data_IF_681740815074
#
_entry.id   IF_681740815074
#
_cell.length_a   1.000
_cell.length_b   1.000
_cell.length_c   1.000
_cell.angle_alpha   90.00
_cell.angle_beta   90.00
_cell.angle_gamma   90.00
#
_symmetry.space_group_name_H-M   'P 1'
#
loop_
_entity.id
_entity.type
_entity.pdbx_description
1 polymer ?
#
# COMPACT_ATOMS: atom_id res chain seq x y z
N UNK A 1 25.22 5.85 -3.72
CA UNK A 1 23.94 5.05 -2.82
C UNK A 1 22.84 5.06 -3.11
N UNK A 2 22.22 3.69 -2.94
CA UNK A 2 21.20 3.40 -3.59
C UNK A 2 19.83 4.05 -3.28
N UNK A 3 18.90 4.32 -3.72
CA UNK A 3 17.49 5.03 -3.38
C UNK A 3 16.34 4.03 -3.78
N UNK A 4 16.12 2.96 -2.49
CA UNK A 4 14.83 1.99 -2.80
C UNK A 4 13.16 2.73 -2.63
N UNK A 5 12.21 2.55 -3.61
CA UNK A 5 11.19 2.91 -3.60
C UNK A 5 10.36 1.99 -2.49
N UNK A 6 9.58 2.21 -1.73
CA UNK A 6 8.37 1.45 -0.57
C UNK A 6 7.47 2.17 -0.81
N UNK A 7 6.80 1.32 -2.56
CA UNK A 7 5.49 1.89 -2.95
C UNK A 7 3.98 1.16 -2.33
N UNK A 8 3.75 1.74 -1.09
CA UNK A 8 2.33 1.84 -0.61
C UNK A 8 1.02 2.06 -1.11
N UNK A 9 0.08 0.91 -1.49
CA UNK A 9 -1.33 1.24 -2.04
C UNK A 9 -2.11 0.83 -1.14
N UNK A 10 -2.54 -0.39 -0.76
CA UNK A 10 -3.81 -0.97 -0.37
C UNK A 10 -3.23 -1.84 1.52
N UNK A 11 -1.59 -1.62 1.66
CA UNK A 11 -1.30 -2.09 2.80
C UNK A 11 -0.68 -1.13 3.22
N UNK A 12 -1.43 -0.54 4.32
CA UNK A 12 -1.18 1.12 4.84
C UNK A 12 -0.97 0.55 6.28
N UNK A 13 0.17 -0.07 6.37
CA UNK A 13 0.88 -0.40 7.64
C UNK A 13 2.66 -0.71 7.33
N UNK A 14 2.76 -0.35 8.58
CA UNK A 14 4.55 -1.17 8.64
C UNK A 14 5.07 -2.51 9.37
N UNK A 15 3.93 -3.36 9.84
CA UNK A 15 3.48 -4.55 11.00
C UNK A 15 3.72 -5.61 9.63
N UNK A 16 4.22 -6.43 9.53
CA UNK A 16 3.89 -7.77 8.56
C UNK A 16 3.82 -7.13 7.34
N UNK A 17 4.78 -6.34 6.84
CA UNK A 17 5.13 -5.57 5.72
C UNK A 17 6.72 -6.20 5.13
N UNK A 18 6.44 -7.34 4.35
CA UNK A 18 7.92 -7.74 4.00
C UNK A 18 8.54 -6.99 2.43
N UNK A 19 7.86 -6.08 2.76
CA UNK A 19 9.02 -5.05 0.84
C UNK A 19 9.35 -3.73 1.96
N UNK A 20 8.45 -4.09 2.90
CA UNK A 20 9.25 -2.19 3.25
C UNK A 20 10.65 -3.43 4.39
N UNK A 21 10.47 -4.06 4.74
CA UNK A 21 12.03 -4.92 5.46
C UNK A 21 12.63 -4.76 4.67
N UNK A 22 12.45 -5.61 3.51
CA UNK A 22 13.61 -5.66 2.27
C UNK A 22 14.03 -4.82 1.86
N UNK A 23 13.69 -3.53 1.48
CA UNK A 23 13.89 -2.15 1.06
C UNK A 23 15.06 -1.42 2.14
N UNK A 24 14.31 -1.37 3.46
CA UNK A 24 15.22 -1.12 4.18
C UNK A 24 16.55 -1.54 4.52
N UNK A 25 16.38 -3.12 4.64
CA UNK A 25 18.01 -3.58 4.59
C UNK A 25 18.68 -3.24 3.20
N UNK A 26 18.23 -2.45 2.40
CA UNK A 26 19.24 -2.03 1.07
C UNK A 26 19.72 -0.74 1.29
N UNK A 27 19.07 -0.21 1.93
CA UNK A 27 19.82 1.60 1.95
C UNK A 27 18.30 2.64 1.95
N UNK A 28 18.58 3.32 1.96
CA UNK A 28 17.56 4.86 1.79
C UNK A 28 16.80 4.44 1.48
N UNK A 29 15.06 4.86 1.69
CA UNK A 29 13.96 4.46 1.09
C UNK A 29 13.03 6.08 0.99
N UNK A 30 12.29 5.65 0.03
CA UNK A 30 11.57 6.78 -0.08
C UNK A 30 10.02 5.83 0.05
N UNK A 31 9.10 6.11 1.05
CA UNK A 31 7.79 5.52 1.26
C UNK A 31 6.84 6.54 0.80
N UNK A 32 6.51 5.76 -0.39
CA UNK A 32 5.79 6.68 -1.73
C UNK A 32 4.34 6.05 -1.54
N UNK A 33 3.47 6.78 -1.17
CA UNK A 33 1.85 6.39 -1.69
C UNK A 33 1.57 7.48 -2.80
N UNK A 34 0.86 7.21 -3.81
CA UNK A 34 0.37 8.19 -5.09
C UNK A 34 -0.98 8.01 -5.08
N UNK A 35 -1.37 9.14 -4.96
CA UNK A 35 -3.13 9.09 -5.77
C UNK A 35 -3.13 9.45 -6.60
N UNK A 36 -3.84 8.16 -7.47
CA UNK A 36 -4.33 7.83 -8.73
C UNK A 36 -5.45 8.59 -9.41
N UNK A 37 -5.21 9.39 -10.06
CA UNK A 37 -6.38 9.76 -10.55
C UNK A 37 -7.26 8.61 -11.02
N UNK A 38 -6.68 8.38 -11.93
CA UNK A 38 -7.56 6.94 -12.64
C UNK A 38 -8.45 6.15 -11.50
N UNK A 39 -7.94 6.18 -10.64
CA UNK A 39 -8.43 5.18 -9.50
C UNK A 39 -9.46 6.23 -8.70
N UNK A 40 -9.24 7.83 -8.57
CA UNK A 40 -9.74 8.24 -7.62
C UNK A 40 -11.09 8.95 -8.45
N UNK A 41 -11.11 8.76 -9.97
CA UNK A 41 -12.46 8.64 -10.68
C UNK A 41 -12.70 7.67 -11.56
N UNK A 42 -12.27 6.41 -10.57
CA UNK A 42 -13.22 5.00 -10.95
C UNK A 42 -14.35 5.06 -10.43
N UNK A 43 -15.62 4.21 -11.35
CA UNK A 43 -17.17 4.36 -10.93
C UNK A 43 -17.44 3.84 -9.59
N UNK A 44 -16.23 2.75 -8.88
CA UNK A 44 -16.69 2.16 -7.97
C UNK A 44 -15.73 3.20 -6.73
N UNK A 45 -15.66 4.27 -7.13
CA UNK A 45 -14.72 5.14 -5.90
C UNK A 45 -15.78 5.95 -5.37
N UNK A 46 -15.58 6.55 -4.14
CA UNK A 46 -16.81 7.16 -3.07
C UNK A 46 -15.71 7.69 -2.41
N UNK A 47 -16.04 9.54 -2.55
CA UNK A 47 -15.61 9.98 -1.33
C UNK A 47 -15.38 9.52 -0.15
N UNK A 48 -16.41 8.66 0.32
CA UNK A 48 -16.20 7.69 1.70
C UNK A 48 -14.98 7.15 2.09
N UNK A 49 -14.35 6.69 0.20
CA UNK A 49 -13.19 5.70 0.66
C UNK A 49 -12.01 6.57 0.27
N UNK A 50 -12.29 7.75 0.01
CA UNK A 50 -11.29 8.96 0.05
C UNK A 50 -10.60 9.19 1.77
N UNK A 51 -11.94 9.20 2.51
CA UNK A 51 -11.76 9.70 4.14
C UNK A 51 -10.70 8.18 4.43
N UNK A 52 -11.48 7.28 4.58
CA UNK A 52 -10.99 6.38 5.14
C UNK A 52 -9.56 6.06 4.97
N UNK A 53 -9.45 6.04 3.70
CA UNK A 53 -7.48 6.06 3.04
C UNK A 53 -6.85 7.38 3.98
N UNK A 54 -7.73 8.44 3.67
CA UNK A 54 -6.63 9.59 4.47
C UNK A 54 -6.58 9.39 5.80
N UNK A 55 -7.51 9.09 6.72
CA UNK A 55 -7.08 8.79 7.98
C UNK A 55 -5.97 7.69 8.10
N UNK A 56 -6.08 6.46 6.91
CA UNK A 56 -5.28 5.20 7.15
C UNK A 56 -3.26 5.69 6.55
N UNK A 57 -3.62 6.77 6.06
CA UNK A 57 -2.18 7.25 5.29
C UNK A 57 -1.56 8.23 6.84
N UNK A 58 -2.31 8.70 7.45
CA UNK A 58 -2.46 9.78 8.72
C UNK A 58 -1.73 8.94 9.54
N UNK A 59 -2.30 7.40 10.16
CA UNK A 59 -1.76 6.46 11.42
C UNK A 59 -0.49 5.76 10.13
N UNK A 60 -0.38 5.45 8.76
CA UNK A 60 1.08 5.29 8.54
C UNK A 60 2.27 6.09 8.40
N UNK A 61 1.76 7.14 7.86
CA UNK A 61 2.85 8.24 8.42
C UNK A 61 3.17 8.30 9.89
N UNK A 62 2.25 8.54 10.70
CA UNK A 62 2.45 8.52 11.77
C UNK A 62 3.99 6.86 12.31
N UNK A 63 3.41 5.80 11.88
CA UNK A 63 3.94 4.84 12.07
C UNK A 63 5.66 4.98 11.20
N UNK A 64 5.52 5.25 10.28
CA UNK A 64 7.25 5.92 9.50
C UNK A 64 7.50 6.68 10.37
N UNK A 65 7.08 7.90 10.96
CA UNK A 65 8.11 8.84 11.62
C UNK A 65 8.98 8.13 13.31
N UNK A 66 8.15 7.06 13.62
CA UNK A 66 8.35 6.11 14.50
C UNK A 66 9.53 5.34 14.29
N UNK A 67 9.69 5.17 12.79
CA UNK A 67 11.12 4.27 12.02
C UNK A 67 11.90 5.11 11.78
N UNK A 68 12.15 6.45 12.09
CA UNK A 68 12.86 7.23 11.55
C UNK A 68 13.23 7.83 9.64
N UNK A 69 11.69 7.43 9.51
CA UNK A 69 11.03 7.57 8.14
C UNK A 69 9.27 8.52 7.86
N UNK A 70 9.25 9.33 6.32
CA UNK A 70 8.47 10.10 6.44
C UNK A 70 7.49 9.04 5.28
N UNK A 71 5.81 9.14 5.14
CA UNK A 71 5.40 9.15 3.95
C UNK A 71 5.42 10.13 3.38
N UNK A 72 5.91 9.94 2.14
CA UNK A 72 5.86 10.77 0.94
C UNK A 72 4.54 10.73 -0.03
N UNK A 73 4.16 11.81 -0.35
CA UNK A 73 2.56 11.50 -1.09
C UNK A 73 2.85 12.29 -2.38
N UNK A 74 2.00 11.68 -3.82
CA UNK A 74 2.40 12.50 -4.75
C UNK A 74 0.69 12.21 -5.29
N UNK A 75 0.87 13.08 -6.31
CA UNK A 75 -0.82 13.30 -6.85
C UNK A 75 -0.25 13.01 -8.70
N UNK A 76 -0.65 11.77 -9.49
CA UNK A 76 -0.20 11.72 -11.03
C UNK A 76 -0.94 10.20 -10.77
N UNK A 77 -0.28 9.65 -12.55
CA UNK A 77 -0.42 8.43 -13.14
C UNK A 77 1.14 7.57 -13.08
N UNK A 78 0.46 6.57 -12.67
CA UNK A 78 1.72 5.43 -12.99
C UNK A 78 2.20 5.21 -14.01
N UNK A 79 3.20 5.02 -14.94
CA UNK A 79 4.66 4.86 -14.72
C UNK A 79 4.80 6.38 -14.11
N UNK A 80 4.67 7.90 -14.62
CA UNK A 80 4.94 8.80 -15.04
C UNK A 80 5.63 9.25 -13.65
N UNK A 81 4.66 9.25 -12.58
CA UNK A 81 5.34 10.06 -11.43
C UNK A 81 6.65 8.67 -10.65
N UNK A 82 7.06 7.54 -11.28
CA UNK A 82 8.48 6.68 -11.11
C UNK A 82 9.19 7.53 -12.06
N UNK A 83 8.57 7.73 -13.31
CA UNK A 83 9.76 8.36 -14.50
C UNK A 83 10.55 9.87 -13.79
N UNK A 84 9.57 10.71 -13.30
CA UNK A 84 9.79 11.93 -12.74
C UNK A 84 11.44 11.46 -11.32
N UNK A 85 10.57 10.80 -10.38
CA UNK A 85 11.52 10.33 -9.47
C UNK A 85 12.64 9.84 -9.82
N UNK A 86 12.48 8.83 -10.85
CA UNK A 86 13.88 8.32 -11.52
C UNK A 86 14.62 9.20 -11.75
N UNK A 87 14.15 10.79 -12.75
CA UNK A 87 15.20 11.63 -13.29
C UNK A 87 15.37 12.52 -12.65
N UNK A 88 15.12 12.61 -11.49
CA UNK A 88 14.93 13.68 -10.23
C UNK A 88 16.46 12.88 -9.14
N UNK A 89 16.14 11.60 -8.77
CA UNK A 89 16.90 10.58 -7.47
C UNK A 89 17.73 9.88 -8.05
N UNK A 90 17.36 8.97 -8.68
CA UNK A 90 17.88 7.56 -9.51
C UNK A 90 17.65 6.71 -8.73
N UNK A 91 16.19 6.53 -9.12
CA UNK A 91 15.54 5.07 -7.95
C UNK A 91 16.78 3.53 -8.89
N UNK A 92 17.04 2.96 -7.45
CA UNK A 92 18.03 1.76 -7.50
C UNK A 92 16.77 0.43 -7.53
N UNK A 93 15.77 0.32 -6.98
CA UNK A 93 14.80 -0.40 -7.13
C UNK A 93 13.49 0.30 -6.73
N UNK A 94 12.19 -0.87 -6.87
CA UNK A 94 10.58 -1.14 -6.12
C UNK A 94 10.41 -2.04 -5.53
N UNK A 95 10.24 -1.72 -4.38
CA UNK A 95 9.07 -2.21 -3.29
C UNK A 95 7.82 -2.88 -3.39
N UNK A 96 7.06 -3.83 -3.25
CA UNK A 96 5.34 -3.33 -3.00
C UNK A 96 5.00 -4.85 -3.16
N UNK A 97 3.88 -4.60 -1.92
CA UNK A 97 3.10 -5.81 -1.81
C UNK A 97 2.88 -6.11 -3.59
N UNK A 98 2.34 -7.78 -4.31
CA UNK A 98 1.16 -7.85 -4.86
C UNK A 98 0.05 -7.04 -4.73
N UNK A 99 -0.69 -6.50 -5.48
CA UNK A 99 -2.35 -5.44 -4.58
C UNK A 99 -2.73 -6.52 -5.35
N UNK A 100 -4.10 -6.81 -4.69
CA UNK A 100 -5.36 -7.80 -5.41
C UNK A 100 -6.41 -5.86 -5.11
N UNK A 101 -6.80 -6.16 -6.91
CA UNK A 101 -7.50 -5.45 -6.77
C UNK A 101 -8.21 -5.49 -8.53
N UNK A 102 -9.04 -4.29 -8.74
CA UNK A 102 -9.75 -3.99 -9.35
C UNK A 102 -8.80 -4.28 -11.14
N UNK A 103 -9.43 -4.40 -12.61
CA UNK A 103 -9.00 -4.16 -13.85
C UNK A 103 -7.97 -2.56 -13.21
N UNK A 104 -8.68 -2.26 -13.32
CA UNK A 104 -7.92 -0.88 -13.34
C UNK A 104 -6.11 -0.67 -12.90
N UNK A 105 -6.48 -1.04 -11.36
CA UNK A 105 -5.13 -1.19 -10.81
C UNK A 105 -3.78 -2.03 -11.34
N UNK A 106 -4.92 -3.15 -11.78
CA UNK A 106 -3.65 -4.53 -12.71
C UNK A 106 -3.26 -3.64 -14.19
N UNK A 107 -3.70 -3.30 -14.79
CA UNK A 107 -3.22 -2.61 -15.88
C UNK A 107 -2.23 -1.16 -15.80
N UNK A 108 -2.71 -0.77 -14.37
CA UNK A 108 -1.58 0.23 -14.11
C UNK A 108 -0.32 -0.46 -13.39
N UNK A 109 -0.32 -1.80 -12.84
CA UNK A 109 0.62 -2.96 -12.18
C UNK A 109 1.68 -3.12 -13.47
N UNK A 110 0.90 -3.37 -15.00
CA UNK A 110 1.27 -3.80 -16.21
C UNK A 110 2.20 -2.74 -16.32
N UNK A 111 1.88 -1.61 -16.52
CA UNK A 111 2.48 -0.75 -16.81
C UNK A 111 3.65 0.00 -16.29
N UNK A 112 3.62 -0.53 -14.62
CA UNK A 112 4.58 -0.15 -13.92
C UNK A 112 5.69 -1.08 -14.29
N UNK A 113 5.58 -2.08 -14.50
CA UNK A 113 6.47 -3.46 -15.11
C UNK A 113 6.66 -3.06 -15.92
N UNK A 114 6.18 -2.62 -16.96
CA UNK A 114 7.11 -2.79 -18.33
C UNK A 114 8.25 -1.41 -18.38
N UNK A 115 7.80 -0.56 -18.01
CA UNK A 115 8.49 0.73 -17.84
C UNK A 115 9.80 0.32 -16.75
N UNK A 116 9.54 -0.03 -15.88
CA UNK A 116 10.75 -0.55 -14.50
C UNK A 116 11.60 -1.54 -15.26
N UNK A 117 11.06 -2.34 -16.15
CA UNK A 117 12.06 -3.38 -17.20
C UNK A 117 12.68 -2.71 -17.84
N UNK A 118 11.98 -1.87 -19.14
CA UNK A 118 12.66 -0.86 -19.86
C UNK A 118 14.09 -0.12 -19.33
N UNK A 119 13.32 0.20 -18.20
CA UNK A 119 14.76 1.39 -17.52
C UNK A 119 15.97 0.36 -16.52
N UNK A 120 15.82 -0.83 -17.00
CA UNK A 120 16.18 -1.29 -15.74
C UNK A 120 16.41 -1.36 -14.38
N UNK A 121 15.41 -1.31 -14.23
CA UNK A 121 14.76 -0.98 -12.72
C UNK A 121 13.86 -2.02 -12.00
N UNK A 122 15.27 -3.07 -11.02
CA UNK A 122 14.08 -4.01 -10.86
C UNK A 122 12.83 -4.09 -9.59
N UNK A 123 11.98 -4.72 -9.74
CA UNK A 123 10.46 -4.28 -9.27
C UNK A 123 10.82 -5.56 -8.24
N UNK A 124 10.31 -5.84 -6.83
CA UNK A 124 10.33 -6.74 -5.78
C UNK A 124 8.95 -6.75 -5.66
N UNK A 125 7.89 -7.51 -5.73
CA UNK A 125 6.41 -8.19 -5.74
C UNK A 125 6.66 -8.86 -4.49
N UNK A 126 6.12 -8.67 -3.52
CA UNK A 126 5.70 -9.78 -2.20
C UNK A 126 4.43 -9.96 -2.31
N UNK A 127 4.11 -11.37 -2.15
CA UNK A 127 2.38 -11.84 -1.78
C UNK A 127 2.56 -11.21 -0.28
N UNK A 128 0.66 -10.79 -0.27
CA UNK A 128 0.29 -10.22 0.93
C UNK A 128 -1.10 -10.71 1.81
N UNK A 129 -1.10 -12.03 1.19
CA UNK A 129 -2.12 -12.71 1.34
C UNK A 129 -2.36 -13.99 0.68
N UNK A 130 -3.41 -14.86 0.93
CA UNK A 130 -3.41 -15.96 -0.02
C UNK A 130 -3.96 -16.08 -1.10
N UNK A 131 -4.35 -14.74 -1.72
CA UNK A 131 -4.86 -14.53 -3.16
C UNK A 131 -3.74 -14.73 -3.92
N UNK A 132 -3.29 -15.63 -4.80
CA UNK A 132 -2.30 -16.09 -6.04
C UNK A 132 -2.69 -15.39 -6.71
N UNK A 133 -2.28 -14.01 -7.54
CA UNK A 133 -2.39 -13.84 -8.97
C UNK A 133 -1.81 -14.33 -10.03
N UNK A 134 -2.37 -14.36 -11.07
CA UNK A 134 -2.16 -15.29 -12.21
C UNK A 134 -2.17 -16.73 -11.93
N UNK A 135 -2.43 -17.43 -11.87
CA UNK A 135 -2.43 -18.75 -11.53
C UNK A 135 -3.30 -19.12 -13.15
N UNK A 136 -2.34 -19.97 -13.57
CA UNK A 136 -2.69 -20.54 -15.47
C UNK A 136 -3.73 -21.97 -15.01
N UNK A 137 -3.18 -22.65 -13.43
CA UNK A 137 -4.11 -23.78 -13.25
C UNK A 137 -4.78 -23.75 -11.59
N UNK A 138 -5.67 -24.34 -11.14
CA UNK A 138 -6.08 -23.70 -9.36
C UNK A 138 -5.59 -25.39 -9.05
N UNK A 139 -5.04 -25.88 -9.95
CA UNK A 139 -5.06 -27.15 -9.11
C UNK A 139 -3.95 -27.35 -7.94
N UNK A 140 -2.93 -26.61 -7.72
CA UNK A 140 -1.77 -25.78 -6.71
C UNK A 140 -2.53 -25.23 -6.22
N UNK A 141 -3.57 -24.67 -6.00
CA UNK A 141 -3.97 -23.89 -5.44
C UNK A 141 -4.02 -23.25 -3.84
N UNK A 142 -5.08 -24.64 -3.12
CA UNK A 142 -4.71 -25.11 -2.36
C UNK A 142 -3.31 -24.96 -1.36
N UNK A 143 -2.49 -26.18 -1.78
CA UNK A 143 -0.90 -25.78 -1.29
C UNK A 143 -0.42 -24.72 -1.13
N UNK A 144 -0.56 -23.57 -2.60
CA UNK A 144 0.26 -22.70 -2.71
C UNK A 144 -0.58 -21.41 -1.54
N UNK A 145 -2.14 -21.84 -1.13
CA UNK A 145 -2.18 -20.72 0.18
C UNK A 145 -2.47 -21.33 1.45
N UNK A 146 -2.11 -23.04 1.61
CA UNK A 146 -1.50 -22.98 3.24
C UNK A 146 -0.16 -22.83 3.36
N UNK A 147 0.74 -22.53 2.33
CA UNK A 147 2.06 -22.15 2.21
C UNK A 147 2.02 -20.88 2.63
N UNK A 148 1.54 -20.14 1.81
CA UNK A 148 0.84 -18.47 1.99
C UNK A 148 0.67 -18.30 3.55
N UNK A 149 -0.54 -19.15 3.75
CA UNK A 149 -1.23 -18.69 4.91
C UNK A 149 0.05 -18.99 6.47
N UNK A 150 0.65 -19.89 6.29
CA UNK A 150 1.60 -20.43 7.44
C UNK A 150 3.08 -19.76 7.57
N UNK A 151 3.42 -18.31 6.77
CA UNK A 151 4.16 -17.85 7.28
C UNK A 151 4.20 -16.88 8.09
N UNK A 152 5.34 -16.90 9.06
CA UNK A 152 5.12 -16.10 10.29
C UNK A 152 4.74 -14.52 10.11
N UNK A 153 4.25 -14.02 11.10
CA UNK A 153 4.35 -12.46 11.10
C UNK A 153 5.91 -12.05 10.87
N UNK A 154 5.93 -11.01 10.07
CA UNK A 154 7.42 -10.54 9.91
C UNK A 154 7.08 -9.23 10.91
N UNK A 155 8.62 -8.96 11.69
CA UNK A 155 8.44 -7.85 12.58
C UNK A 155 8.55 -6.38 11.46
N UNK A 156 8.53 -5.40 12.47
CA UNK A 156 8.76 -4.69 12.04
C UNK A 156 10.27 -3.63 11.62
N UNK A 157 10.66 -3.39 10.60
CA UNK A 157 12.41 -3.34 11.39
C UNK A 157 12.69 -2.28 12.34
N UNK A 158 13.80 -2.03 13.05
CA UNK A 158 13.89 -1.02 13.76
C UNK A 158 14.18 0.23 13.24
N UNK A 159 14.38 0.22 12.27
CA UNK A 159 14.44 1.86 11.96
C UNK A 159 14.51 1.29 9.85
N UNK A 160 13.95 2.32 9.14
CA UNK A 160 13.94 3.02 7.96
C UNK A 160 14.78 3.76 7.53
N UNK A 161 15.44 3.54 6.87
CA UNK A 161 16.67 4.74 6.87
C UNK A 161 15.80 5.56 5.91
N UNK A 162 15.99 6.83 5.81
CA UNK A 162 15.52 7.88 5.42
C UNK A 162 16.06 8.68 3.94
N UNK A 163 15.50 9.13 3.32
CA UNK A 163 16.32 9.22 1.70
C UNK A 163 17.21 10.96 2.38
N UNK A 164 18.45 10.93 2.23
CA UNK A 164 18.99 12.19 2.68
C UNK A 164 18.63 13.66 1.95
N UNK A 165 18.58 14.26 3.45
CA UNK A 165 17.80 15.87 3.17
C UNK A 165 18.31 16.69 2.24
N UNK A 166 19.68 16.16 1.42
CA UNK A 166 20.01 17.35 0.45
C UNK A 166 19.23 16.91 -0.61
N UNK A 167 18.60 15.40 -1.18
CA UNK A 167 17.84 15.24 -2.10
C UNK A 167 16.24 15.59 -2.10
N UNK A 168 15.73 16.97 -1.15
CA UNK A 168 14.62 17.70 -1.24
C UNK A 168 13.43 17.41 -1.68
N UNK A 169 12.92 15.93 -1.34
CA UNK A 169 11.59 15.16 -1.42
C UNK A 169 10.54 16.53 -0.96
N UNK A 170 10.04 17.15 -2.07
CA UNK A 170 8.60 17.84 -1.65
C UNK A 170 7.41 16.63 -1.39
N UNK A 171 6.22 16.58 -1.04
CA UNK A 171 4.97 16.28 -0.48
C UNK A 171 4.24 16.65 -0.88
N UNK A 172 2.91 16.21 -1.25
CA UNK A 172 1.85 16.44 -1.43
C UNK A 172 1.29 16.66 0.18
N UNK A 173 -0.34 17.43 0.13
CA UNK A 173 -0.96 17.14 1.27
C UNK A 173 -1.96 16.29 0.83
N UNK A 174 -2.66 15.52 2.29
CA UNK A 174 -3.35 14.79 1.84
C UNK A 174 -4.65 15.06 0.93
N UNK A 175 -5.58 15.21 0.09
CA UNK A 175 -6.39 15.48 -0.57
C UNK A 175 -7.60 15.44 0.10
N UNK A 176 -8.02 16.88 0.01
CA UNK A 176 -9.83 16.36 0.01
C UNK A 176 -10.27 16.28 -0.99
N UNK A 177 -11.92 16.06 -0.89
CA UNK A 177 -12.71 15.51 -2.20
C UNK A 177 -13.18 15.98 -3.05
N UNK A 178 -12.52 17.70 -2.81
CA UNK A 178 -12.64 18.83 -4.07
C UNK A 178 -11.73 18.33 -4.84
N UNK A 179 -10.61 18.15 -4.06
CA UNK A 179 -9.30 18.21 -4.88
C UNK A 179 -9.32 17.06 -5.59
N UNK A 180 -9.65 15.98 -5.24
CA UNK A 180 -9.59 14.85 -5.88
C UNK A 180 -10.91 14.76 -6.96
N UNK A 181 -11.62 15.66 -7.23
CA UNK A 181 -12.20 15.84 -8.34
C UNK A 181 -13.93 14.85 -7.89
N UNK A 182 -14.17 15.23 -6.40
CA UNK A 182 -15.17 14.40 -6.01
C UNK A 182 -16.37 14.96 -5.29
N UNK A 183 -17.56 14.39 -5.51
CA UNK A 183 -18.42 14.95 -4.90
C UNK A 183 -18.39 14.67 -3.15
N UNK A 184 -19.44 15.92 -2.22
CA UNK A 184 -19.18 15.98 -1.03
C UNK A 184 -19.91 14.24 -0.57
N UNK A 185 -19.14 13.84 0.26
CA UNK A 185 -19.59 12.58 0.90
C UNK A 185 -20.82 12.64 1.39
N UNK A 186 -22.19 11.74 1.65
CA UNK A 186 -23.02 12.27 1.55
C UNK A 186 -23.39 11.44 2.92
N UNK A 187 -22.66 10.40 3.54
CA UNK A 187 -22.39 10.23 5.14
C UNK A 187 -21.12 10.75 6.04
N UNK A 188 -21.52 10.76 7.35
CA UNK A 188 -20.65 11.59 8.24
C UNK A 188 -20.14 10.44 9.17
N UNK A 189 -21.02 9.08 9.36
CA UNK A 189 -20.99 8.54 10.34
C UNK A 189 -19.92 6.70 9.51
N UNK A 190 -18.17 7.25 9.37
CA UNK A 190 -17.98 5.77 9.04
C UNK A 190 -17.20 5.43 9.65
N UNK A 191 -16.47 4.16 9.44
CA UNK A 191 -15.70 3.34 9.90
C UNK A 191 -14.54 4.28 9.80
N UNK A 192 -13.47 4.18 11.29
CA UNK A 192 -12.47 5.22 10.92
C UNK A 192 -11.24 4.01 10.38
N UNK A 193 -10.49 4.89 9.37
CA UNK A 193 -9.18 4.64 9.15
C UNK A 193 -8.60 4.63 9.92
N UNK A 194 -6.92 3.80 9.76
CA UNK A 194 -5.76 3.59 10.75
C UNK A 194 -5.78 2.28 11.24
N UNK A 195 -4.41 1.09 11.24
CA UNK A 195 -4.30 0.37 11.53
C UNK A 195 -4.46 0.09 13.11
N UNK A 196 -5.00 0.80 14.06
CA UNK A 196 -5.46 1.08 14.89
C UNK A 196 -6.47 0.06 15.31
N UNK A 197 -7.31 0.88 14.90
CA UNK A 197 -8.84 0.83 14.78
C UNK A 197 -9.26 -0.66 14.03
N UNK A 198 -8.59 -1.01 13.08
CA UNK A 198 -8.31 -2.55 12.33
C UNK A 198 -8.19 -3.81 13.57
N UNK A 199 -6.85 -2.97 14.41
CA UNK A 199 -6.71 -3.99 15.36
C UNK A 199 -7.72 -4.01 16.20
N UNK A 200 -8.43 -3.20 16.58
CA UNK A 200 -9.30 -3.09 17.69
C UNK A 200 -10.45 -3.79 17.70
N UNK A 201 -10.65 -3.68 15.70
CA UNK A 201 -12.08 -4.53 15.21
C UNK A 201 -11.57 -5.78 15.29
N UNK A 202 -10.29 -6.28 14.87
CA UNK A 202 -10.51 -7.83 15.16
C UNK A 202 -10.17 -8.49 16.18
N UNK A 203 -9.72 -7.40 17.70
CA UNK A 203 -9.72 -8.20 18.52
C UNK A 203 -11.07 -8.03 19.45
N UNK A 204 -11.68 -7.11 19.01
CA UNK A 204 -13.63 -7.49 19.42
C UNK A 204 -13.87 -8.22 18.57
N UNK A 205 -13.93 -8.74 17.44
CA UNK A 205 -14.52 -10.06 17.00
C UNK A 205 -14.24 -11.23 17.40
N UNK A 206 -12.28 -11.37 17.28
CA UNK A 206 -12.06 -12.63 18.02
C UNK A 206 -12.38 -13.01 19.71
N UNK A 207 -12.71 -11.53 20.34
CA UNK A 207 -12.68 -12.34 21.72
C UNK A 207 -14.48 -12.60 22.32
N UNK A 208 -14.73 -11.50 21.31
CA UNK A 208 -16.26 -11.16 21.30
C UNK A 208 -17.58 -11.41 20.17
N UNK A 209 -17.69 -10.73 19.24
CA UNK A 209 -18.47 -10.90 17.69
C UNK A 209 -18.46 -11.88 17.17
N UNK A 210 -17.13 -12.57 17.39
CA UNK A 210 -16.80 -14.11 16.24
C UNK A 210 -17.71 -15.18 17.09
N UNK A 211 -18.43 -14.91 18.59
CA UNK A 211 -18.61 -16.27 19.79
C UNK A 211 -19.71 -17.32 19.07
N UNK A 212 -20.87 -16.31 18.12
CA UNK A 212 -21.83 -16.96 17.54
C UNK A 212 -22.01 -17.06 15.94
N UNK A 213 -20.48 -17.12 15.18
CA UNK A 213 -20.54 -16.20 14.04
C UNK A 213 -20.78 -17.03 12.99
N UNK A 214 -20.72 -18.36 13.25
CA UNK A 214 -21.19 -19.41 12.77
C UNK A 214 -22.93 -19.26 12.53
N UNK A 215 -23.41 -19.57 13.47
CA UNK A 215 -24.66 -19.43 13.78
C UNK A 215 -25.53 -18.37 13.31
N UNK A 216 -25.03 -16.65 13.36
CA UNK A 216 -25.83 -15.85 13.84
C UNK A 216 -25.34 -14.97 11.76
N UNK A 217 -24.83 -15.94 11.08
CA UNK A 217 -24.45 -15.35 9.61
C UNK A 217 -25.14 -16.43 8.76
N UNK A 218 -25.89 -17.44 9.44
CA UNK A 218 -26.79 -18.17 8.50
C UNK A 218 -28.32 -17.41 8.60
N UNK A 219 -28.76 -16.67 7.99
CA UNK A 219 -30.37 -16.49 7.83
C UNK A 219 -30.86 -17.93 7.31
#
# INVERSE_FOLDING_TARGET
>A
MALQIVWFRRDLRTTDHAPLVAAAARGPCLCLFVYEPELLQAPDFDPTHLEFLNQSLASLHSDLQRLGNQLVLRVGRLPDVFIELHREFGISAIFGHEETGNWISYQRDRRVRAWAKAAGIPCHEFPSNGVVRRLSSRDDWSAIWKQRMRHLVIPEPSEVPAVPVQLSITSASLLTWQQAGLTAPRVCSLQAGGRQQAIDCLQSFLQVRGRNYRSEMSS
#
